data_IF_659366365805
#
_entry.id   IF_659366365805
#
_cell.length_a   1.000
_cell.length_b   1.000
_cell.length_c   1.000
_cell.angle_alpha   90.00
_cell.angle_beta   90.00
_cell.angle_gamma   90.00
#
_symmetry.space_group_name_H-M   'P 1'
#
loop_
_entity.id
_entity.type
_entity.pdbx_description
1 polymer ?
#
# COMPACT_ATOMS: atom_id res chain seq x y z
N UNK A 1 2.45 -14.60 -7.82
CA UNK A 1 2.16 -13.22 -8.35
C UNK A 1 0.82 -12.90 -8.26
N UNK A 2 -0.26 -13.86 -8.36
CA UNK A 2 -1.46 -13.07 -8.06
C UNK A 2 -1.65 -12.98 -6.97
N UNK A 3 -1.36 -13.38 -5.86
CA UNK A 3 -1.77 -12.83 -4.47
C UNK A 3 -0.89 -11.71 -3.72
N UNK A 4 -0.30 -11.19 -4.84
CA UNK A 4 0.72 -9.93 -4.52
C UNK A 4 -0.42 -8.93 -4.95
N UNK A 5 -1.31 -8.72 -5.94
CA UNK A 5 -2.13 -8.11 -6.57
C UNK A 5 -2.86 -7.95 -5.31
N UNK A 6 -3.39 -9.21 -5.01
CA UNK A 6 -4.37 -8.96 -4.38
C UNK A 6 -4.44 -8.22 -3.39
N UNK A 7 -3.00 -8.77 -2.41
CA UNK A 7 -2.70 -7.87 -1.13
C UNK A 7 -2.29 -6.43 -1.26
N UNK A 8 -1.64 -6.40 -2.69
CA UNK A 8 -1.58 -4.39 -2.88
C UNK A 8 -3.15 -4.11 -2.99
N UNK A 9 -4.39 -4.55 -3.40
CA UNK A 9 -5.39 -4.11 -3.56
C UNK A 9 -6.19 -3.42 -2.47
N UNK A 10 -5.82 -4.81 -1.61
CA UNK A 10 -6.59 -4.50 -0.11
C UNK A 10 -6.21 -3.54 0.53
N UNK A 11 -4.77 -3.36 0.40
CA UNK A 11 -4.02 -2.08 1.35
C UNK A 11 -4.51 -1.33 0.73
N UNK A 12 -4.33 -0.80 -0.68
CA UNK A 12 -5.26 0.07 -1.67
C UNK A 12 -6.57 0.71 -0.55
N UNK A 13 -7.50 -0.06 -0.93
CA UNK A 13 -8.26 -0.03 -0.30
C UNK A 13 -8.71 0.29 0.98
N UNK A 14 -7.84 -0.54 1.88
CA UNK A 14 -7.58 0.35 2.99
C UNK A 14 -6.99 1.75 3.00
N UNK A 15 -5.99 1.98 2.81
CA UNK A 15 -5.39 3.60 2.80
C UNK A 15 -6.79 4.35 2.52
N UNK A 16 -7.37 4.06 1.18
CA UNK A 16 -8.55 5.25 0.84
C UNK A 16 -9.33 4.88 2.04
N UNK A 17 -10.15 4.20 2.02
CA UNK A 17 -11.31 4.37 2.97
C UNK A 17 -10.49 4.84 4.48
N UNK A 18 -9.53 4.68 5.04
CA UNK A 18 -8.80 5.60 5.79
C UNK A 18 -8.69 6.91 5.79
N UNK A 19 -8.20 7.79 4.81
CA UNK A 19 -8.36 8.30 4.08
C UNK A 19 -9.55 9.43 4.04
N UNK A 20 -10.50 8.57 3.15
CA UNK A 20 -12.02 9.23 3.63
C UNK A 20 -12.46 8.93 4.74
N UNK A 21 -12.13 8.05 5.97
CA UNK A 21 -12.63 8.43 6.98
C UNK A 21 -12.05 9.41 7.93
N UNK A 22 -10.70 9.91 7.70
CA UNK A 22 -9.91 11.18 8.01
C UNK A 22 -10.53 12.34 7.81
N UNK A 23 -10.77 12.22 6.64
CA UNK A 23 -11.55 14.16 5.76
C UNK A 23 -12.83 14.01 7.01
N UNK A 24 -13.74 12.77 6.61
CA UNK A 24 -15.03 13.07 7.38
C UNK A 24 -14.67 13.05 9.08
N UNK A 25 -14.16 12.48 9.89
CA UNK A 25 -14.07 12.67 11.27
C UNK A 25 -13.38 14.14 11.65
N UNK A 26 -12.73 14.86 10.86
CA UNK A 26 -11.99 15.99 10.79
C UNK A 26 -13.39 17.08 10.60
N UNK A 27 -14.24 17.11 9.89
CA UNK A 27 -15.26 17.95 9.22
C UNK A 27 -16.37 17.93 10.69
N UNK A 28 -16.34 16.19 10.90
CA UNK A 28 -17.47 16.40 12.23
C UNK A 28 -16.96 16.72 13.70
N UNK A 29 -15.70 16.61 14.05
CA UNK A 29 -14.89 17.24 14.79
C UNK A 29 -14.82 16.15 16.05
N UNK A 30 -14.79 14.88 15.27
CA UNK A 30 -14.44 13.51 15.78
C UNK A 30 -12.85 12.77 15.95
N UNK A 31 -12.62 12.11 17.30
CA UNK A 31 -11.39 11.70 17.38
C UNK A 31 -11.05 10.68 16.27
N UNK A 32 -10.04 10.36 15.48
CA UNK A 32 -9.63 10.29 14.28
C UNK A 32 -9.14 8.71 15.06
N UNK A 33 -9.35 7.24 15.00
CA UNK A 33 -9.13 6.34 15.97
C UNK A 33 -7.53 5.82 15.26
N UNK A 34 -7.02 6.18 14.11
CA UNK A 34 -5.70 5.66 14.10
C UNK A 34 -4.93 7.05 14.19
N UNK A 35 -3.47 6.87 14.97
CA UNK A 35 -2.56 7.66 14.86
C UNK A 35 -1.99 8.34 13.52
N UNK A 36 -2.20 9.89 12.76
CA UNK A 36 -2.09 9.58 11.49
C UNK A 36 -0.63 9.08 11.12
N UNK A 37 0.27 9.02 12.37
CA UNK A 37 1.97 8.69 11.41
C UNK A 37 1.71 7.11 11.40
N UNK A 38 0.34 6.76 11.69
CA UNK A 38 0.34 5.10 11.01
C UNK A 38 0.00 4.87 10.19
N UNK A 39 -0.72 5.66 9.34
CA UNK A 39 -1.41 5.71 7.96
C UNK A 39 -0.14 6.22 7.05
N UNK A 40 0.49 7.04 7.59
CA UNK A 40 2.08 7.40 6.90
C UNK A 40 2.57 6.36 6.60
N UNK A 41 2.87 5.62 7.56
CA UNK A 41 3.78 4.39 7.69
C UNK A 41 3.54 3.42 6.58
N UNK A 42 2.13 2.89 6.71
CA UNK A 42 1.18 2.00 5.88
C UNK A 42 1.58 2.77 4.47
N UNK A 43 1.40 3.76 4.28
CA UNK A 43 1.49 4.61 2.84
C UNK A 43 3.02 4.56 2.52
N UNK A 44 3.73 4.77 2.96
CA UNK A 44 5.14 4.48 2.55
C UNK A 44 5.36 3.29 1.94
N UNK A 45 5.36 2.18 2.79
CA UNK A 45 5.43 0.68 2.97
C UNK A 45 4.66 0.15 1.73
N UNK A 46 3.44 0.60 1.59
CA UNK A 46 2.54 0.31 0.53
C UNK A 46 2.92 0.84 -1.21
N UNK A 47 3.53 2.07 -0.84
CA UNK A 47 4.27 2.38 -2.15
C UNK A 47 5.77 1.77 -2.46
N UNK A 48 6.99 1.42 -1.60
CA UNK A 48 7.77 0.55 -1.13
C UNK A 48 7.25 -0.63 -2.03
N UNK A 49 6.43 -1.57 -1.89
CA UNK A 49 5.61 -2.61 -2.31
C UNK A 49 5.23 -2.72 -3.38
N UNK A 50 4.40 -1.54 -4.18
CA UNK A 50 4.27 -1.46 -5.14
C UNK A 50 5.52 -1.45 -6.69
N UNK A 51 6.33 -0.46 -6.12
CA UNK A 51 7.51 -0.23 -6.50
C UNK A 51 8.43 -1.89 -6.85
N UNK A 52 8.65 -2.31 -5.70
CA UNK A 52 8.94 -3.39 -6.10
C UNK A 52 8.24 -4.73 -7.07
N UNK A 53 7.04 -4.69 -6.96
CA UNK A 53 6.09 -5.02 -7.73
C UNK A 53 5.91 -4.71 -9.13
N UNK A 54 6.63 -3.98 -9.56
CA UNK A 54 6.21 -3.31 -10.84
C UNK A 54 7.79 -3.32 -11.44
N UNK A 55 8.77 -2.96 -11.23
CA UNK A 55 10.16 -2.90 -11.13
C UNK A 55 10.59 -4.14 -11.03
N UNK A 56 9.62 -5.22 -10.44
CA UNK A 56 10.37 -7.23 -10.00
C UNK A 56 10.38 -7.01 -11.23
N UNK A 57 11.26 -7.54 -12.02
CA UNK A 57 12.11 -8.37 -13.24
C UNK A 57 11.37 -9.76 -13.28
N UNK A 58 10.30 -9.98 -14.10
CA UNK A 58 9.80 -11.72 -13.75
C UNK A 58 11.37 -12.56 -13.85
N UNK A 59 11.02 -13.39 -13.00
CA UNK A 59 12.07 -14.39 -12.93
C UNK A 59 12.77 -15.00 -14.10
N UNK A 60 11.68 -15.00 -15.44
CA UNK A 60 12.60 -15.80 -16.23
C UNK A 60 13.63 -14.95 -17.04
N UNK A 61 13.84 -13.88 -16.74
CA UNK A 61 14.58 -12.80 -17.08
C UNK A 61 15.77 -12.71 -16.82
N UNK A 62 15.69 -13.14 -15.25
CA UNK A 62 16.92 -12.88 -14.57
C UNK A 62 17.86 -14.51 -14.53
N UNK A 63 17.27 -15.55 -14.67
CA UNK A 63 17.76 -16.96 -15.44
C UNK A 63 18.78 -16.53 -15.82
N UNK A 64 19.34 -16.09 -17.21
CA UNK A 64 20.39 -16.11 -17.70
C UNK A 64 21.41 -15.37 -17.37
N UNK A 65 21.23 -14.53 -16.49
CA UNK A 65 21.87 -13.61 -15.77
C UNK A 65 23.01 -14.78 -14.86
N UNK A 66 22.37 -15.28 -13.98
CA UNK A 66 23.16 -16.33 -13.24
C UNK A 66 23.56 -18.09 -13.72
N UNK A 67 23.87 -18.01 -14.89
CA UNK A 67 24.78 -19.03 -15.76
C UNK A 67 26.12 -18.62 -15.39
#
# INVERSE_FOLDING_TARGET
MQVNYFILLFTGLFLIGSYINYRYTQKKGMVFRYKPVFLIIITVLFAVSLYGIISGKPYNEILPFIR
#
